data_IF_745458552080
#
_entry.id   IF_745458552080
#
_cell.length_a   1.000
_cell.length_b   1.000
_cell.length_c   1.000
_cell.angle_alpha   90.00
_cell.angle_beta   90.00
_cell.angle_gamma   90.00
#
_symmetry.space_group_name_H-M   'P 1'
#
loop_
_entity.id
_entity.type
_entity.pdbx_description
1 polymer ?
#
# COMPACT_ATOMS: atom_id res chain seq x y z
N UNK A 1 -12.50 20.54 36.01
CA UNK A 1 -12.84 19.63 34.84
C UNK A 1 -12.67 19.97 33.64
N UNK A 2 -11.78 19.53 33.10
CA UNK A 2 -11.09 19.88 31.60
C UNK A 2 -11.47 18.32 30.67
N UNK A 3 -11.92 17.72 30.33
CA UNK A 3 -12.15 16.36 30.68
C UNK A 3 -13.05 15.90 28.94
N UNK A 4 -13.21 16.19 28.16
CA UNK A 4 -13.90 15.92 26.84
C UNK A 4 -13.04 16.59 25.75
N UNK A 5 -12.52 17.77 26.09
CA UNK A 5 -11.35 18.18 24.87
C UNK A 5 -10.53 17.48 24.82
N UNK A 6 -9.47 17.09 25.78
CA UNK A 6 -8.34 16.01 25.65
C UNK A 6 -8.68 14.77 25.06
N UNK A 7 -9.87 14.05 25.30
CA UNK A 7 -9.98 12.82 25.32
C UNK A 7 -9.54 12.97 23.14
N UNK A 8 -10.70 13.59 22.51
CA UNK A 8 -11.12 14.33 21.25
C UNK A 8 -9.07 14.52 20.54
N UNK A 9 -8.02 14.84 21.43
CA UNK A 9 -7.17 15.15 20.61
C UNK A 9 -6.03 13.87 20.08
N UNK A 10 -5.67 14.34 19.21
CA UNK A 10 -4.90 12.38 18.89
C UNK A 10 -3.88 13.26 19.43
N UNK A 11 -2.73 14.15 19.82
CA UNK A 11 -2.00 14.12 20.30
C UNK A 11 -1.75 14.59 21.58
N UNK A 12 -2.49 13.74 22.69
CA UNK A 12 -2.41 14.04 23.92
C UNK A 12 -1.50 13.46 24.33
N UNK A 13 -0.89 12.48 24.27
CA UNK A 13 0.33 11.50 24.33
C UNK A 13 1.46 12.54 24.51
N UNK A 14 1.61 13.31 23.24
CA UNK A 14 2.84 14.04 22.77
C UNK A 14 3.11 15.37 23.77
N UNK A 15 1.32 15.87 24.49
CA UNK A 15 1.26 17.17 25.36
C UNK A 15 1.82 16.68 26.81
N UNK A 16 1.13 15.65 27.13
CA UNK A 16 0.46 15.20 28.55
C UNK A 16 0.83 13.47 28.58
N UNK A 17 1.84 13.11 28.53
CA UNK A 17 1.91 11.92 28.54
C UNK A 17 1.41 11.01 30.29
N UNK A 18 1.97 12.07 31.23
CA UNK A 18 1.24 11.41 32.66
C UNK A 18 -0.32 11.22 32.56
N UNK A 19 -1.18 11.82 31.69
CA UNK A 19 -2.40 12.14 31.94
C UNK A 19 -2.92 11.18 30.83
N UNK A 20 -2.34 10.38 30.17
CA UNK A 20 -2.37 9.36 29.10
C UNK A 20 -2.23 7.85 30.08
N UNK A 21 -1.29 7.91 30.43
CA UNK A 21 -0.66 6.73 31.32
C UNK A 21 -1.93 6.42 32.59
N UNK A 22 -2.00 7.45 33.39
CA UNK A 22 -3.32 7.35 34.55
C UNK A 22 -4.59 7.01 33.40
N UNK A 23 -5.11 7.20 32.64
CA UNK A 23 -6.15 6.86 31.94
C UNK A 23 -6.38 5.98 31.51
N UNK A 24 -5.11 5.17 31.02
CA UNK A 24 -4.82 3.65 31.18
C UNK A 24 -4.82 2.59 32.06
N UNK A 25 -4.42 3.12 33.56
CA UNK A 25 -4.27 2.61 34.43
C UNK A 25 -5.32 1.99 34.90
N UNK A 26 -6.32 3.50 35.02
CA UNK A 26 -7.51 3.32 35.44
C UNK A 26 -9.01 2.08 34.12
N UNK A 27 -8.64 2.41 32.95
CA UNK A 27 -9.44 1.34 32.28
C UNK A 27 -9.63 0.43 32.66
N UNK A 28 -11.02 -0.07 32.59
CA UNK A 28 -11.40 -1.69 32.95
C UNK A 28 -11.42 -2.10 31.69
N UNK A 29 -11.76 -1.42 30.23
CA UNK A 29 -12.00 -2.05 28.97
C UNK A 29 -10.79 -2.50 28.21
N UNK A 30 -9.80 -1.39 28.66
CA UNK A 30 -8.70 -1.73 28.18
C UNK A 30 -7.60 -2.85 29.27
N UNK A 31 -7.70 -2.91 30.61
CA UNK A 31 -6.91 -4.29 30.95
C UNK A 31 -8.00 -5.76 30.41
N UNK A 32 -9.58 -5.65 30.00
CA UNK A 32 -10.24 -6.63 29.39
C UNK A 32 -9.93 -6.80 28.12
N UNK A 33 -9.17 -6.19 27.76
CA UNK A 33 -8.76 -6.14 26.07
C UNK A 33 -8.13 -7.13 25.86
N UNK A 34 -8.30 -8.58 25.35
CA UNK A 34 -7.65 -10.03 25.27
C UNK A 34 -6.99 -9.48 23.81
N UNK A 35 -5.95 -9.26 24.02
CA UNK A 35 -5.00 -9.41 22.50
C UNK A 35 -4.99 -10.68 21.34
N UNK A 36 -6.21 -10.02 20.80
CA UNK A 36 -6.56 -10.91 19.83
C UNK A 36 -5.52 -10.94 18.50
N UNK A 37 -4.66 -11.83 18.52
CA UNK A 37 -3.33 -12.39 17.56
C UNK A 37 -3.96 -12.20 16.45
N UNK A 38 -4.32 -10.77 15.56
CA UNK A 38 -5.01 -11.04 14.35
C UNK A 38 -4.12 -11.26 13.34
N UNK A 39 -3.84 -12.60 12.24
CA UNK A 39 -3.26 -13.01 11.50
C UNK A 39 -4.20 -13.22 10.37
N UNK A 40 -4.30 -11.96 9.52
CA UNK A 40 -5.10 -11.45 8.72
C UNK A 40 -4.49 -12.40 7.15
N UNK A 41 -3.24 -12.24 7.27
CA UNK A 41 -2.30 -12.88 6.00
C UNK A 41 -2.02 -14.61 6.81
N UNK A 42 -2.19 -14.74 7.58
CA UNK A 42 -1.54 -16.61 7.76
C UNK A 42 -2.25 -17.55 6.91
N UNK A 43 -3.50 -17.01 6.49
CA UNK A 43 -4.34 -17.72 5.73
C UNK A 43 -4.33 -16.69 4.08
N UNK A 44 -3.61 -17.27 3.38
CA UNK A 44 -3.59 -16.33 2.09
C UNK A 44 -4.71 -17.02 1.64
N UNK A 45 -5.51 -16.10 1.17
CA UNK A 45 -7.05 -15.75 0.78
C UNK A 45 -6.57 -15.26 -0.45
N UNK A 46 -5.49 -14.85 -1.21
CA UNK A 46 -5.43 -14.37 -2.49
C UNK A 46 -5.34 -15.66 -3.22
N UNK A 47 -5.89 -16.59 -4.26
CA UNK A 47 -5.48 -17.36 -5.46
C UNK A 47 -4.41 -16.51 -5.81
N UNK A 48 -3.56 -17.59 -6.02
CA UNK A 48 -2.47 -17.32 -6.83
C UNK A 48 -2.99 -17.40 -8.27
N UNK A 49 -2.86 -15.89 -9.03
CA UNK A 49 -3.59 -16.13 -10.74
C UNK A 49 -2.34 -15.99 -11.46
N UNK A 50 -1.23 -16.62 -10.86
CA UNK A 50 0.00 -16.44 -11.73
C UNK A 50 -0.32 -16.83 -13.07
N UNK A 51 -1.48 -17.97 -13.50
CA UNK A 51 -1.76 -18.21 -14.65
C UNK A 51 -2.29 -17.09 -15.58
N UNK A 52 -2.81 -16.57 -15.12
CA UNK A 52 -3.63 -15.32 -15.95
C UNK A 52 -2.58 -13.91 -16.25
N UNK A 53 -1.47 -13.83 -15.52
CA UNK A 53 -0.43 -13.00 -15.51
C UNK A 53 0.05 -13.18 -16.72
N UNK A 54 0.65 -14.33 -16.81
CA UNK A 54 1.60 -15.04 -17.89
C UNK A 54 0.83 -15.37 -19.36
N UNK A 55 -0.72 -15.41 -18.89
CA UNK A 55 -1.00 -15.51 -20.27
C UNK A 55 -1.51 -13.76 -20.60
N UNK A 56 -1.31 -13.03 -20.46
CA UNK A 56 -1.10 -11.80 -20.49
C UNK A 56 0.08 -11.11 -21.11
N UNK A 57 1.16 -11.27 -20.56
CA UNK A 57 2.56 -10.96 -21.10
C UNK A 57 2.67 -12.29 -22.73
N UNK A 58 2.43 -13.37 -22.27
CA UNK A 58 2.54 -13.96 -23.83
C UNK A 58 1.49 -13.44 -24.60
N UNK A 59 0.47 -12.61 -24.69
CA UNK A 59 -0.52 -11.97 -25.97
C UNK A 59 0.12 -10.64 -26.32
N UNK A 60 1.00 -9.95 -25.09
CA UNK A 60 1.53 -8.85 -25.58
C UNK A 60 2.58 -8.93 -26.54
N UNK A 61 3.37 -10.21 -26.16
CA UNK A 61 4.65 -10.84 -26.66
C UNK A 61 4.02 -11.34 -28.63
N UNK A 62 3.09 -11.37 -28.45
CA UNK A 62 2.13 -12.63 -29.84
C UNK A 62 1.68 -11.02 -30.62
N UNK A 63 1.65 -9.57 -29.84
CA UNK A 63 0.94 -8.84 -30.61
C UNK A 63 1.51 -8.13 -31.63
N UNK A 64 1.52 -8.13 -32.71
CA UNK A 64 3.04 -7.44 -34.28
C UNK A 64 2.65 -6.12 -34.05
N UNK A 65 1.37 -5.45 -33.35
CA UNK A 65 0.99 -3.78 -33.42
C UNK A 65 2.55 -3.15 -32.62
N UNK A 66 3.04 -3.87 -31.85
CA UNK A 66 4.33 -3.17 -31.28
C UNK A 66 5.68 -2.84 -32.03
N UNK A 67 5.78 -3.30 -33.22
CA UNK A 67 6.93 -3.63 -33.94
C UNK A 67 6.61 -2.27 -34.68
N UNK A 68 5.21 -1.79 -35.00
CA UNK A 68 5.28 0.03 -35.65
C UNK A 68 6.07 0.96 -34.96
N UNK A 69 6.02 1.05 -33.53
CA UNK A 69 6.33 2.03 -32.62
C UNK A 69 8.07 2.07 -32.98
N UNK A 70 8.58 1.37 -33.63
CA UNK A 70 10.17 1.97 -33.95
C UNK A 70 10.37 2.51 -35.05
N UNK A 71 9.26 2.64 -35.88
CA UNK A 71 9.22 3.37 -37.05
C UNK A 71 9.01 4.81 -36.84
N UNK A 72 7.82 4.88 -36.15
CA UNK A 72 7.80 6.26 -34.86
C UNK A 72 9.04 7.14 -34.71
N UNK A 73 9.55 6.68 -33.50
CA UNK A 73 11.04 7.39 -33.16
C UNK A 73 12.04 7.29 -33.94
N UNK A 74 12.25 6.81 -35.28
CA UNK A 74 12.82 7.23 -35.97
C UNK A 74 12.50 8.45 -36.75
N UNK A 75 11.67 8.49 -36.97
CA UNK A 75 10.95 9.30 -37.85
C UNK A 75 10.93 11.02 -36.95
N UNK A 76 10.39 10.95 -35.35
CA UNK A 76 10.77 11.77 -34.47
C UNK A 76 11.93 12.03 -34.31
N UNK A 77 13.07 11.29 -34.13
CA UNK A 77 14.19 11.76 -34.15
C UNK A 77 15.54 12.07 -35.41
N UNK A 78 15.44 13.00 -36.12
CA UNK A 78 16.19 13.19 -37.69
C UNK A 78 17.79 12.91 -37.35
N UNK A 79 18.09 12.93 -36.05
CA UNK A 79 19.73 12.56 -35.65
C UNK A 79 20.56 11.39 -35.61
N UNK A 80 19.12 10.20 -35.56
CA UNK A 80 19.44 8.45 -35.97
C UNK A 80 20.06 8.23 -37.52
N UNK A 81 19.53 8.68 -37.92
CA UNK A 81 19.20 8.04 -39.97
C UNK A 81 20.83 8.55 -40.27
N UNK A 82 22.09 9.22 -39.83
CA UNK A 82 22.88 9.21 -40.24
C UNK A 82 24.45 8.65 -39.58
N UNK A 83 24.27 7.22 -38.86
CA UNK A 83 25.02 6.00 -38.62
C UNK A 83 24.77 5.31 -39.49
N UNK A 84 25.21 5.32 -40.64
CA UNK A 84 25.55 4.41 -41.26
C UNK A 84 26.82 4.49 -42.10
#
# INVERSE_FOLDING_TARGET
>A
MKTSASRLNPFVLMLDPEAVLNAIEGSADLRGLRHRICRPLDKPLIPKLYDTVRAFDALIEAEDFMDSGAEFYTDAQPAMRAVH
#
